data_IF_597646407290
#
_entry.id   IF_597646407290
#
_cell.length_a   1.000
_cell.length_b   1.000
_cell.length_c   1.000
_cell.angle_alpha   90.00
_cell.angle_beta   90.00
_cell.angle_gamma   90.00
#
_symmetry.space_group_name_H-M   'P 1'
#
loop_
_entity.id
_entity.type
_entity.pdbx_description
1 polymer ?
#
# COMPACT_ATOMS: atom_id res chain seq x y z
N UNK A 1 -6.00 14.51 -10.57
CA UNK A 1 -5.33 14.13 -9.39
C UNK A 1 -4.30 15.39 -8.86
N UNK A 2 -4.33 15.85 -7.56
CA UNK A 2 -3.82 16.87 -6.96
C UNK A 2 -2.49 16.08 -6.63
N UNK A 3 -2.37 15.19 -6.28
CA UNK A 3 -1.03 14.11 -5.79
C UNK A 3 -0.80 13.08 -6.93
N UNK A 4 1.00 13.32 -6.97
CA UNK A 4 1.47 12.51 -8.11
C UNK A 4 1.45 10.69 -7.45
N UNK A 5 0.81 9.48 -8.37
CA UNK A 5 1.58 8.50 -7.70
C UNK A 5 3.21 8.39 -7.54
N UNK A 6 3.04 7.97 -6.77
CA UNK A 6 4.68 7.85 -6.00
C UNK A 6 4.94 6.72 -6.88
N UNK A 7 6.64 6.87 -7.32
CA UNK A 7 7.25 5.87 -8.11
C UNK A 7 8.26 4.50 -7.44
N UNK A 8 8.41 5.23 -6.40
CA UNK A 8 9.55 5.19 -5.31
C UNK A 8 9.11 4.70 -3.51
N UNK A 9 9.56 4.19 -2.90
CA UNK A 9 9.40 4.06 -1.75
C UNK A 9 9.76 5.50 -1.27
N UNK A 10 10.88 6.25 -1.67
CA UNK A 10 11.13 7.79 -1.52
C UNK A 10 9.78 8.56 -0.90
N UNK A 11 9.43 8.31 -2.29
CA UNK A 11 8.34 9.20 -2.71
C UNK A 11 7.01 8.50 -1.67
N UNK A 12 6.24 7.89 -1.32
CA UNK A 12 5.38 7.42 -0.38
C UNK A 12 6.00 8.20 1.32
N UNK A 13 7.36 7.92 1.12
CA UNK A 13 7.84 8.73 2.80
C UNK A 13 7.77 9.78 2.83
N UNK A 14 8.17 10.43 1.32
CA UNK A 14 7.52 12.20 1.33
C UNK A 14 6.04 12.71 2.05
N UNK A 15 5.31 11.90 1.08
CA UNK A 15 3.79 11.70 1.83
C UNK A 15 3.52 11.98 3.07
N UNK A 16 4.56 11.10 4.24
CA UNK A 16 4.31 11.88 5.51
C UNK A 16 4.19 12.50 6.06
N UNK A 17 5.27 13.92 5.85
CA UNK A 17 5.52 14.99 5.49
C UNK A 17 4.24 16.19 5.92
N UNK A 18 3.37 15.32 4.67
CA UNK A 18 2.19 16.23 3.99
C UNK A 18 0.70 16.21 5.23
N UNK A 19 -0.03 17.10 5.41
CA UNK A 19 -1.36 16.72 6.05
C UNK A 19 -2.07 16.04 5.59
N UNK A 20 -2.46 15.24 6.28
CA UNK A 20 -2.90 13.69 5.94
C UNK A 20 -4.46 13.80 5.32
N UNK A 21 -4.44 14.01 3.99
CA UNK A 21 -6.10 13.87 2.77
C UNK A 21 -6.49 12.06 2.48
N UNK A 22 -7.85 12.50 1.89
CA UNK A 22 -7.68 10.82 1.56
C UNK A 22 -7.23 10.56 -0.35
N UNK A 23 -6.94 11.94 -0.37
CA UNK A 23 -6.37 12.23 -1.74
C UNK A 23 -4.73 11.64 -1.83
N UNK A 24 -3.58 12.12 -0.62
CA UNK A 24 -2.89 11.50 -0.41
C UNK A 24 -2.82 9.97 0.12
N UNK A 25 -4.05 9.12 0.75
CA UNK A 25 -3.67 8.45 1.12
C UNK A 25 -4.00 7.36 0.17
N UNK A 26 -5.32 7.78 -0.67
CA UNK A 26 -5.11 6.86 -1.78
C UNK A 26 -3.79 7.08 -3.17
N UNK A 27 -2.98 8.09 -2.98
CA UNK A 27 -1.97 8.32 -3.95
C UNK A 27 -0.77 7.74 -2.87
N UNK A 28 -0.83 7.00 -1.97
CA UNK A 28 0.68 6.78 -1.53
C UNK A 28 -0.28 4.83 -1.60
N UNK A 29 -1.40 5.06 -1.66
CA UNK A 29 -1.60 3.60 -1.95
C UNK A 29 -1.28 3.04 -3.31
N UNK A 30 -1.61 3.80 -4.35
CA UNK A 30 -1.33 3.86 -5.86
C UNK A 30 0.11 3.32 -5.89
N UNK A 31 1.02 4.19 -5.33
CA UNK A 31 2.58 3.86 -5.00
C UNK A 31 2.82 3.09 -4.75
N UNK A 32 2.44 2.66 -3.71
CA UNK A 32 2.48 1.01 -3.36
C UNK A 32 2.33 -0.10 -4.08
N UNK A 33 1.47 0.22 -4.83
CA UNK A 33 0.52 -0.71 -5.49
C UNK A 33 2.13 -0.97 -6.76
N UNK A 34 2.11 -0.01 -7.74
CA UNK A 34 2.84 0.10 -8.70
C UNK A 34 4.34 -0.46 -7.99
N UNK A 35 4.89 0.24 -7.01
CA UNK A 35 6.62 -0.49 -6.92
C UNK A 35 6.74 -1.92 -6.32
N UNK A 36 5.53 -2.14 -5.96
CA UNK A 36 5.39 -3.98 -5.98
C UNK A 36 5.55 -4.52 -6.97
N UNK A 37 4.57 -4.10 -7.88
CA UNK A 37 4.11 -4.33 -9.18
C UNK A 37 5.64 -3.79 -10.02
N UNK A 38 6.63 -3.05 -10.31
CA UNK A 38 7.67 -3.02 -11.06
C UNK A 38 8.42 -4.39 -9.78
N UNK A 39 8.32 -4.91 -9.50
CA UNK A 39 9.59 -5.84 -8.72
C UNK A 39 8.85 -7.02 -9.09
N UNK A 40 7.77 -7.16 -9.85
CA UNK A 40 7.35 -8.21 -10.27
C UNK A 40 6.48 -9.39 -9.27
N UNK A 41 6.42 -8.68 -8.19
CA UNK A 41 6.08 -9.21 -7.11
C UNK A 41 4.34 -8.98 -7.14
N UNK A 42 3.50 -10.62 -6.35
CA UNK A 42 2.61 -10.60 -6.76
C UNK A 42 1.48 -9.68 -5.54
N UNK A 43 0.42 -9.48 -5.58
CA UNK A 43 -0.53 -9.12 -4.63
C UNK A 43 -0.37 -9.85 -2.89
N UNK A 44 0.04 -11.55 -3.72
CA UNK A 44 0.26 -12.30 -2.17
C UNK A 44 1.51 -12.37 -2.02
N UNK A 45 2.71 -12.25 -2.48
CA UNK A 45 3.89 -11.51 -2.23
C UNK A 45 3.74 -10.47 -1.18
N UNK A 46 3.04 -8.87 -1.58
CA UNK A 46 2.93 -8.06 -0.56
C UNK A 46 2.67 -8.47 0.89
N UNK A 47 0.74 -8.97 0.41
CA UNK A 47 0.22 -9.91 1.58
C UNK A 47 1.43 -10.71 2.43
N UNK A 48 2.11 -11.45 2.13
CA UNK A 48 3.05 -12.58 2.86
C UNK A 48 4.16 -11.29 3.68
N UNK A 49 4.78 -10.30 2.89
CA UNK A 49 5.65 -9.88 3.71
C UNK A 49 4.63 -8.68 4.48
N UNK A 50 3.87 -8.38 4.43
CA UNK A 50 2.92 -7.36 5.10
C UNK A 50 2.69 -8.52 6.56
N UNK A 51 2.56 -9.42 6.46
CA UNK A 51 1.99 -10.54 7.02
C UNK A 51 2.76 -11.29 8.13
N UNK A 52 4.12 -11.00 7.46
CA UNK A 52 5.92 -11.79 8.46
C UNK A 52 6.12 -10.74 9.27
N UNK A 53 6.00 -9.02 8.73
CA UNK A 53 6.15 -8.48 9.80
C UNK A 53 5.69 -8.42 11.04
N UNK A 54 5.27 -8.84 11.00
CA UNK A 54 3.88 -8.61 12.12
C UNK A 54 3.37 -9.06 13.37
N UNK A 55 4.38 -8.98 14.37
CA UNK A 55 4.03 -9.65 15.79
C UNK A 55 3.16 -8.63 16.00
N UNK A 56 2.79 -8.06 16.11
CA UNK A 56 1.93 -6.39 16.26
C UNK A 56 0.43 -6.86 16.15
N UNK A 57 0.05 -7.36 14.87
CA UNK A 57 -1.22 -7.22 14.20
C UNK A 57 -1.79 -8.74 14.93
N UNK A 58 -3.54 -9.02 14.99
CA UNK A 58 -3.88 -9.54 16.02
C UNK A 58 -4.64 -10.12 14.56
N UNK A 59 -5.16 -11.57 14.47
CA UNK A 59 -5.69 -12.53 13.62
C UNK A 59 -6.60 -11.31 13.09
N UNK A 60 -7.55 -10.83 13.27
CA UNK A 60 -8.88 -9.92 12.81
C UNK A 60 -8.10 -8.88 12.03
N UNK A 61 -7.35 -8.09 12.60
CA UNK A 61 -6.28 -7.04 11.90
C UNK A 61 -5.66 -7.26 10.45
N UNK A 62 -5.37 -8.66 10.40
CA UNK A 62 -4.64 -9.26 9.54
C UNK A 62 -5.20 -9.94 8.42
N UNK A 63 -6.51 -9.93 8.96
CA UNK A 63 -7.80 -10.46 8.05
C UNK A 63 -8.77 -8.89 7.49
N UNK A 64 -8.63 -8.22 8.06
CA UNK A 64 -8.86 -6.54 7.91
C UNK A 64 -7.93 -5.85 6.90
N UNK A 65 -6.83 -6.37 6.87
CA UNK A 65 -5.77 -5.63 5.85
C UNK A 65 -5.39 -6.40 4.76
N UNK A 66 -5.33 -7.38 4.69
CA UNK A 66 -5.75 -8.42 3.36
C UNK A 66 -6.35 -8.24 2.57
N UNK A 67 -8.27 -8.13 3.23
CA UNK A 67 -9.09 -7.46 1.75
C UNK A 67 -9.17 -5.96 2.16
N UNK A 68 -8.46 -4.97 2.43
CA UNK A 68 -7.57 -3.57 2.37
C UNK A 68 -7.20 -3.55 0.94
N UNK A 69 -6.16 -4.60 1.05
CA UNK A 69 -4.80 -4.66 0.42
C UNK A 69 -5.44 -5.16 -1.11
N UNK A 70 -6.18 -6.47 -1.41
CA UNK A 70 -6.79 -6.85 -2.20
C UNK A 70 -7.87 -5.92 -3.04
N UNK A 71 -8.93 -5.18 -2.38
CA UNK A 71 -9.51 -3.97 -2.68
C UNK A 71 -9.20 -3.17 -3.22
N UNK A 72 -7.73 -2.63 -2.84
CA UNK A 72 -6.51 -1.70 -3.31
C UNK A 72 -6.03 -2.12 -4.50
N UNK A 73 -5.78 -3.49 -4.75
CA UNK A 73 -5.20 -3.79 -5.89
C UNK A 73 -6.43 -3.71 -7.13
N UNK A 74 -7.62 -4.44 -7.31
CA UNK A 74 -8.41 -4.50 -8.02
C UNK A 74 -9.16 -2.95 -8.16
N UNK A 75 -8.46 -2.06 -7.30
CA UNK A 75 -9.02 -0.46 -7.87
C UNK A 75 -7.96 0.09 -8.58
N UNK A 76 -6.75 0.03 -8.13
CA UNK A 76 -5.58 0.21 -9.59
C UNK A 76 -5.26 -0.50 -10.70
N UNK A 77 -5.81 -1.48 -10.73
CA UNK A 77 -5.82 -1.99 -12.29
C UNK A 77 -6.78 -1.38 -12.91
#
# INVERSE_FOLDING_TARGET
MNYPIPDSPQDILALQQKPIDEELVASAIAGVIKIVRSQGKSLDDLTAQILEDDQLLDRQQRRWLSQLLAQAWESFT
#
